data_IF_080754107363
#
_entry.id   IF_080754107363
#
_cell.length_a   1.000
_cell.length_b   1.000
_cell.length_c   1.000
_cell.angle_alpha   90.00
_cell.angle_beta   90.00
_cell.angle_gamma   90.00
#
_symmetry.space_group_name_H-M   'P 1'
#
loop_
_entity.id
_entity.type
_entity.pdbx_description
1 polymer ?
#
# COMPACT_ATOMS: atom_id res chain seq x y z
N UNK A 1 0.42 20.79 -5.55
CA UNK A 1 0.16 19.83 -4.37
C UNK A 1 -0.74 20.31 -3.12
N UNK A 2 -1.17 19.87 -2.41
CA UNK A 2 -2.37 20.16 -1.58
C UNK A 2 -2.01 20.85 -0.38
N UNK A 3 -2.38 22.36 -0.66
CA UNK A 3 -1.98 23.04 0.70
C UNK A 3 -2.13 22.82 2.59
N UNK A 4 -0.84 23.12 2.77
CA UNK A 4 -1.20 22.32 4.34
C UNK A 4 -2.28 23.72 5.02
N UNK A 5 -3.10 22.86 6.21
CA UNK A 5 -3.13 21.79 6.18
C UNK A 5 -3.96 20.32 5.29
N UNK A 6 -3.86 19.75 5.02
CA UNK A 6 -4.41 18.83 3.67
C UNK A 6 -5.47 18.40 4.45
N UNK A 7 -6.82 18.28 3.08
CA UNK A 7 -8.12 18.23 3.73
C UNK A 7 -8.79 17.54 2.70
N UNK A 8 -10.04 16.34 2.64
CA UNK A 8 -10.83 15.57 1.86
C UNK A 8 -10.85 16.36 0.67
N UNK A 9 -11.54 17.30 0.87
CA UNK A 9 -12.10 18.31 -0.38
C UNK A 9 -10.84 18.92 -0.91
N UNK A 10 -9.72 19.35 -0.98
CA UNK A 10 -8.88 19.71 -1.07
C UNK A 10 -8.65 18.90 -1.94
N UNK A 11 -8.21 17.49 -1.77
CA UNK A 11 -7.88 16.63 -2.27
C UNK A 11 -8.38 16.27 -3.48
N UNK A 12 -10.08 15.80 -3.45
CA UNK A 12 -10.59 15.93 -4.17
C UNK A 12 -10.77 17.04 -5.18
N UNK A 13 -10.39 18.60 -5.01
CA UNK A 13 -10.80 19.32 -6.36
C UNK A 13 -9.23 19.37 -7.09
N UNK A 14 -8.34 18.71 -6.20
CA UNK A 14 -7.07 18.73 -7.10
C UNK A 14 -7.39 16.86 -8.08
N UNK A 15 -7.77 16.07 -7.85
CA UNK A 15 -7.99 14.75 -8.39
C UNK A 15 -8.73 15.31 -9.88
N UNK A 16 -9.64 16.25 -9.77
CA UNK A 16 -10.45 16.75 -10.76
C UNK A 16 -10.07 17.99 -12.01
N UNK A 17 -9.09 18.37 -11.47
CA UNK A 17 -8.44 19.35 -11.93
C UNK A 17 -6.94 18.79 -12.34
N UNK A 18 -6.89 17.46 -12.28
CA UNK A 18 -5.43 16.85 -12.96
C UNK A 18 -5.56 16.63 -14.16
N UNK A 19 -4.85 16.54 -15.36
CA UNK A 19 -5.04 15.70 -16.49
C UNK A 19 -4.95 14.05 -16.83
N UNK A 20 -4.30 13.81 -15.19
CA UNK A 20 -3.68 12.15 -15.03
C UNK A 20 -3.60 11.92 -13.67
N UNK A 21 -4.00 10.80 -12.74
CA UNK A 21 -4.09 10.43 -11.64
C UNK A 21 -2.86 9.37 -11.68
N UNK A 22 -2.01 9.41 -10.92
CA UNK A 22 -1.25 8.35 -9.99
C UNK A 22 -1.54 7.75 -8.68
N UNK A 23 -2.77 7.32 -8.38
CA UNK A 23 -2.99 6.51 -7.10
C UNK A 23 -2.45 5.92 -6.49
N UNK A 24 -1.81 6.03 -5.20
CA UNK A 24 -0.80 4.68 -4.53
C UNK A 24 -1.18 4.68 -3.21
N UNK A 25 -2.09 4.29 -2.38
CA UNK A 25 -2.47 3.92 -0.93
C UNK A 25 -3.39 3.05 -0.48
N UNK A 26 -4.75 3.59 0.20
CA UNK A 26 -5.62 2.67 0.51
C UNK A 26 -6.61 2.71 -1.08
N UNK A 27 -7.47 1.05 -0.57
CA UNK A 27 -8.74 1.01 -1.76
C UNK A 27 -9.07 2.02 -1.45
N UNK A 28 -9.61 2.96 -0.26
CA UNK A 28 -10.10 4.58 -0.36
C UNK A 28 -9.94 5.03 -1.33
N UNK A 29 -8.51 5.60 -1.56
CA UNK A 29 -7.94 6.39 -2.12
C UNK A 29 -8.06 5.85 -3.65
N UNK A 30 -7.80 4.74 -4.47
CA UNK A 30 -7.55 4.10 -5.17
C UNK A 30 -8.85 4.75 -5.88
N UNK A 31 -10.12 4.27 -4.94
CA UNK A 31 -11.03 4.38 -5.32
C UNK A 31 -12.14 5.58 -5.39
N UNK A 32 -11.20 6.71 -4.69
CA UNK A 32 -11.82 8.25 -5.02
C UNK A 32 -11.36 8.74 -6.80
N UNK A 33 -10.16 8.33 -6.41
CA UNK A 33 -9.33 8.93 -7.92
C UNK A 33 -10.01 8.11 -9.39
N UNK A 34 -10.24 7.09 -9.33
CA UNK A 34 -11.36 6.65 -10.33
C UNK A 34 -12.42 7.28 -10.04
N UNK A 35 -13.19 7.37 -9.70
CA UNK A 35 -14.52 7.89 -9.34
C UNK A 35 -14.44 9.55 -9.52
N UNK A 36 -12.85 10.21 -9.51
CA UNK A 36 -12.88 11.20 -9.34
C UNK A 36 -13.73 12.00 -11.02
N UNK A 37 -13.83 11.53 -11.86
CA UNK A 37 -13.45 12.38 -13.52
C UNK A 37 -12.40 12.43 -14.51
N UNK A 38 -11.31 11.86 -14.16
CA UNK A 38 -10.22 11.77 -13.97
C UNK A 38 -9.13 10.68 -14.67
N UNK A 39 -8.71 10.61 -15.55
CA UNK A 39 -7.79 9.05 -15.83
C UNK A 39 -6.72 8.67 -15.01
N UNK A 40 -7.15 7.53 -14.26
CA UNK A 40 -6.33 7.04 -13.61
C UNK A 40 -6.06 5.91 -13.30
N UNK A 41 -4.29 6.42 -12.83
CA UNK A 41 -3.81 4.42 -12.86
C UNK A 41 -3.74 4.34 -11.02
N UNK A 42 -4.25 3.50 -10.66
CA UNK A 42 -4.44 2.80 -8.98
C UNK A 42 -3.56 2.06 -8.85
N UNK A 43 -2.97 1.74 -7.50
CA UNK A 43 -2.70 0.87 -6.65
C UNK A 43 -2.90 0.45 -5.40
N UNK A 44 -3.36 -0.68 -4.85
CA UNK A 44 -3.54 -0.62 -3.66
C UNK A 44 -2.89 -1.30 -2.92
N UNK A 45 -3.29 -1.93 -1.29
CA UNK A 45 -2.65 -2.91 -0.43
C UNK A 45 -2.94 -4.12 -0.85
N UNK A 46 -1.58 -4.91 -1.46
CA UNK A 46 -1.63 -6.61 -1.38
C UNK A 46 -1.86 -7.35 -0.13
N UNK A 47 -2.58 -8.22 -0.34
CA UNK A 47 -2.51 -9.27 0.83
C UNK A 47 -1.91 -10.61 0.31
N UNK A 48 -0.53 -10.50 0.05
CA UNK A 48 0.15 -11.29 -0.42
C UNK A 48 -0.17 -12.92 0.53
N UNK A 49 -0.06 -13.61 -0.43
CA UNK A 49 0.15 -15.52 0.34
C UNK A 49 1.48 -15.74 -0.25
N UNK A 50 1.86 -16.61 0.87
CA UNK A 50 3.43 -17.44 0.36
C UNK A 50 2.79 -18.86 0.71
N UNK A 51 3.58 -19.65 -0.12
CA UNK A 51 3.33 -20.85 0.31
C UNK A 51 4.32 -21.88 0.26
N UNK A 52 4.66 -22.53 1.23
CA UNK A 52 5.98 -23.48 1.18
C UNK A 52 5.80 -24.75 1.08
N UNK A 53 5.92 -25.85 0.03
CA UNK A 53 5.65 -27.03 -0.60
C UNK A 53 7.09 -27.99 0.63
N UNK A 54 6.77 -29.28 0.45
CA UNK A 54 7.27 -30.57 1.09
C UNK A 54 8.79 -30.03 0.51
N UNK A 55 9.35 -29.75 -0.96
CA UNK A 55 10.15 -29.74 -1.64
C UNK A 55 11.22 -28.45 -1.02
N UNK A 56 10.63 -27.50 -0.09
CA UNK A 56 11.58 -26.25 -0.20
C UNK A 56 12.48 -26.32 1.32
N UNK A 57 13.64 -25.52 1.02
CA UNK A 57 14.11 -25.46 2.36
C UNK A 57 13.98 -24.68 3.36
N UNK A 58 13.31 -24.84 4.17
CA UNK A 58 12.47 -24.56 5.27
C UNK A 58 13.17 -23.38 5.60
N UNK A 59 14.64 -23.83 5.91
CA UNK A 59 15.76 -22.46 7.01
C UNK A 59 15.60 -21.11 6.00
N UNK A 60 15.82 -21.42 4.77
CA UNK A 60 15.88 -20.41 3.63
C UNK A 60 14.70 -19.14 3.55
N UNK A 61 13.45 -20.08 3.36
CA UNK A 61 11.91 -19.65 3.58
C UNK A 61 11.79 -18.99 4.83
N UNK A 62 12.26 -19.44 5.91
CA UNK A 62 11.39 -18.48 7.08
C UNK A 62 12.53 -17.25 7.25
N UNK A 63 13.52 -17.42 6.94
CA UNK A 63 15.16 -16.31 6.93
C UNK A 63 14.19 -15.09 5.74
N UNK A 64 14.03 -15.09 4.54
CA UNK A 64 13.35 -14.52 3.49
C UNK A 64 12.04 -13.92 3.92
N UNK A 65 11.54 -14.86 4.43
CA UNK A 65 10.17 -14.51 5.12
C UNK A 65 9.87 -12.86 6.55
N UNK A 66 10.48 -13.64 7.31
CA UNK A 66 10.96 -13.00 8.25
C UNK A 66 11.97 -11.85 7.32
N UNK A 67 12.40 -11.49 6.69
CA UNK A 67 13.82 -10.52 6.33
C UNK A 67 12.46 -9.64 5.63
N UNK A 68 11.56 -10.50 4.51
CA UNK A 68 10.98 -9.38 3.69
C UNK A 68 9.42 -9.16 5.29
N UNK A 69 9.25 -9.62 6.31
CA UNK A 69 8.05 -8.93 6.81
C UNK A 69 8.92 -7.86 8.05
N UNK A 70 10.05 -7.48 8.81
CA UNK A 70 10.90 -6.60 9.13
C UNK A 70 10.75 -5.14 8.21
N UNK A 71 10.94 -5.48 6.66
CA UNK A 71 11.60 -4.02 5.89
C UNK A 71 9.52 -3.68 5.93
N UNK A 72 9.24 -4.51 5.43
CA UNK A 72 7.39 -4.07 5.17
C UNK A 72 6.86 -3.33 6.83
N UNK A 73 7.18 -3.78 8.12
CA UNK A 73 6.51 -3.51 9.37
C UNK A 73 7.57 -2.76 10.50
N UNK A 74 8.33 -2.16 10.50
CA UNK A 74 9.69 -1.85 10.96
C UNK A 74 9.04 -1.80 12.80
N UNK A 75 7.57 -1.65 13.25
CA UNK A 75 7.60 -1.10 14.20
C UNK A 75 6.76 -1.88 15.13
N UNK A 76 6.37 -2.96 14.35
CA UNK A 76 5.32 -4.56 14.80
C UNK A 76 6.29 -5.62 15.30
N UNK A 77 7.82 -5.74 15.08
CA UNK A 77 8.98 -6.63 15.45
C UNK A 77 8.47 -6.95 16.80
N UNK A 78 8.48 -5.79 17.66
CA UNK A 78 9.03 -5.51 19.00
C UNK A 78 7.51 -6.02 20.16
N UNK A 79 6.47 -6.10 19.11
CA UNK A 79 5.42 -6.73 20.46
C UNK A 79 4.79 -7.56 20.00
N UNK A 80 5.26 -8.50 19.51
CA UNK A 80 4.89 -10.13 19.63
C UNK A 80 5.95 -10.68 20.20
N UNK A 81 6.73 -10.33 20.89
CA UNK A 81 7.49 -10.93 22.16
C UNK A 81 7.36 -11.02 23.49
N UNK A 82 6.01 -10.33 23.78
CA UNK A 82 5.62 -10.39 24.87
C UNK A 82 4.00 -11.25 24.95
#
# INVERSE_FOLDING_TARGET
>A
MVPTPPSKPKTQRLMELADLLVVTGSQNNVRAGYSSGTPALGVGQGNVVTIIDETADVGDAAEKLLSLKLLIMPHRAHQKIQ
#
